data_IF_408779174341
#
_entry.id   IF_408779174341
#
_cell.length_a   1.000
_cell.length_b   1.000
_cell.length_c   1.000
_cell.angle_alpha   90.00
_cell.angle_beta   90.00
_cell.angle_gamma   90.00
#
_symmetry.space_group_name_H-M   'P 1'
#
loop_
_entity.id
_entity.type
_entity.pdbx_description
1 polymer ?
#
# COMPACT_ATOMS: atom_id res chain seq x y z
N UNK A 1 3.28 21.15 21.85
CA UNK A 1 4.28 20.68 20.96
C UNK A 1 4.19 19.09 21.23
N UNK A 2 5.07 18.37 21.73
CA UNK A 2 4.96 17.08 21.51
C UNK A 2 3.58 16.04 22.07
N UNK A 3 3.26 16.84 22.82
CA UNK A 3 1.66 15.80 23.51
C UNK A 3 0.32 15.86 22.04
N UNK A 4 0.41 17.00 21.45
CA UNK A 4 -0.38 17.77 19.82
C UNK A 4 -0.03 16.73 19.18
N UNK A 5 1.49 16.49 18.73
CA UNK A 5 1.59 15.44 18.01
C UNK A 5 1.79 14.07 18.07
N UNK A 6 2.02 13.91 19.25
CA UNK A 6 1.18 12.31 19.58
C UNK A 6 0.04 12.06 19.51
N UNK A 7 -0.68 12.94 19.54
CA UNK A 7 -2.41 12.56 19.86
C UNK A 7 -3.03 12.50 17.67
N UNK A 8 -2.66 13.72 17.42
CA UNK A 8 -2.34 13.43 16.22
C UNK A 8 -2.08 12.49 15.21
N UNK A 9 -0.72 12.01 15.59
CA UNK A 9 -0.14 10.43 15.01
C UNK A 9 -1.04 9.28 15.63
N UNK A 10 -0.99 9.53 16.72
CA UNK A 10 -1.85 8.52 17.20
C UNK A 10 -3.45 7.95 16.32
N UNK A 11 -4.48 9.48 16.38
CA UNK A 11 -5.29 9.12 15.47
C UNK A 11 -5.38 8.83 14.18
N UNK A 12 -4.45 9.33 13.36
CA UNK A 12 -4.13 9.46 12.11
C UNK A 12 -3.66 7.56 11.78
N UNK A 13 -3.12 7.32 12.83
CA UNK A 13 -2.49 5.58 12.30
C UNK A 13 -3.62 4.69 12.74
N UNK A 14 -4.39 5.21 13.78
CA UNK A 14 -5.89 4.77 13.96
C UNK A 14 -6.58 4.70 13.19
N UNK A 15 -6.88 5.79 12.17
CA UNK A 15 -7.89 5.83 11.35
C UNK A 15 -7.20 5.16 9.77
N UNK A 16 -5.77 5.24 9.86
CA UNK A 16 -5.08 4.31 8.90
C UNK A 16 -5.89 2.89 8.68
N UNK A 17 -5.39 2.47 10.19
CA UNK A 17 -5.40 0.83 10.61
C UNK A 17 -6.72 0.87 10.01
N UNK A 18 -7.93 1.08 11.02
CA UNK A 18 -9.16 1.17 10.29
C UNK A 18 -9.61 0.51 8.94
N UNK A 19 -9.19 1.65 7.91
CA UNK A 19 -9.36 1.59 7.03
C UNK A 19 -8.90 0.77 6.21
N UNK A 20 -7.47 -0.32 6.60
CA UNK A 20 -6.62 -0.96 5.87
C UNK A 20 -7.52 -2.48 6.09
N UNK A 21 -8.44 -2.35 7.79
CA UNK A 21 -8.58 -3.67 8.25
C UNK A 21 -10.00 -3.77 7.55
N UNK A 22 -10.65 -2.88 7.14
CA UNK A 22 -11.90 -2.55 5.86
C UNK A 22 -11.60 -3.06 4.83
N UNK A 23 -10.50 -2.39 4.32
CA UNK A 23 -9.97 -2.93 2.85
C UNK A 23 -9.76 -4.55 2.70
N UNK A 24 -8.84 -4.82 3.77
CA UNK A 24 -8.91 -6.28 3.81
C UNK A 24 -9.82 -7.23 3.76
N UNK A 25 -10.91 -7.07 4.98
CA UNK A 25 -12.22 -8.00 5.20
C UNK A 25 -13.12 -7.86 3.55
N UNK A 26 -12.99 -6.69 3.11
CA UNK A 26 -13.22 -6.43 1.63
C UNK A 26 -12.76 -6.93 0.46
N UNK A 27 -11.73 -7.26 0.80
CA UNK A 27 -10.55 -7.91 -0.56
C UNK A 27 -11.61 -8.61 -1.61
N UNK A 28 -12.45 -9.54 -1.41
CA UNK A 28 -13.52 -10.27 -2.43
C UNK A 28 -14.44 -9.64 -3.11
N UNK A 29 -15.41 -8.54 -2.30
CA UNK A 29 -16.02 -8.07 -2.93
C UNK A 29 -15.31 -6.16 -4.06
N UNK A 30 -14.79 -6.29 -3.81
CA UNK A 30 -13.73 -5.16 -4.47
C UNK A 30 -13.11 -5.67 -5.31
N UNK A 31 -12.56 -7.48 -5.66
CA UNK A 31 -11.99 -7.89 -6.39
C UNK A 31 -13.34 -8.34 -7.63
N UNK A 32 -14.27 -9.24 -6.81
CA UNK A 32 -15.25 -9.02 -7.63
C UNK A 32 -16.28 -8.25 -8.96
N UNK A 33 -15.92 -7.71 -8.14
CA UNK A 33 -16.68 -6.03 -8.57
C UNK A 33 -15.75 -5.41 -9.81
N UNK A 34 -14.20 -5.61 -9.26
CA UNK A 34 -13.42 -4.75 -10.80
C UNK A 34 -12.79 -6.15 -12.01
N UNK A 35 -13.10 -7.23 -11.27
CA UNK A 35 -12.93 -8.34 -11.99
C UNK A 35 -14.29 -8.92 -12.49
N UNK A 36 -15.14 -8.23 -12.70
CA UNK A 36 -16.49 -8.83 -13.42
C UNK A 36 -16.41 -9.46 -14.64
N UNK A 37 -15.22 -9.49 -15.61
CA UNK A 37 -14.81 -10.57 -16.52
C UNK A 37 -14.33 -11.60 -16.56
N UNK A 38 -13.58 -11.84 -15.16
CA UNK A 38 -12.12 -12.87 -15.15
C UNK A 38 -13.56 -13.96 -14.45
N UNK A 39 -12.39 -15.12 -14.83
CA UNK A 39 -12.31 -16.81 -14.19
C UNK A 39 -12.55 -16.39 -12.68
N UNK A 40 -13.32 -17.71 -12.56
CA UNK A 40 -13.10 -17.64 -10.58
C UNK A 40 -11.70 -18.08 -10.08
N UNK A 41 -11.12 -18.80 -10.99
CA UNK A 41 -9.52 -18.80 -10.67
C UNK A 41 -8.87 -17.27 -10.53
N UNK A 42 -8.81 -16.59 -11.75
CA UNK A 42 -8.64 -15.40 -12.18
C UNK A 42 -8.82 -14.72 -10.29
N UNK A 43 -9.98 -14.86 -10.33
CA UNK A 43 -10.29 -13.49 -9.19
C UNK A 43 -10.06 -14.50 -7.50
N UNK A 44 -9.97 -15.82 -7.16
CA UNK A 44 -9.15 -16.03 -6.43
C UNK A 44 -7.52 -15.65 -6.48
N UNK A 45 -7.32 -15.57 -7.46
CA UNK A 45 -5.35 -15.18 -7.57
C UNK A 45 -5.83 -13.63 -7.13
N UNK A 46 -6.19 -12.77 -7.45
CA UNK A 46 -6.60 -11.36 -7.45
C UNK A 46 -6.84 -11.13 -6.16
N UNK A 47 -7.60 -11.99 -5.39
CA UNK A 47 -8.19 -12.28 -3.88
C UNK A 47 -7.00 -12.29 -3.31
N UNK A 48 -6.29 -13.69 -3.28
CA UNK A 48 -4.76 -13.66 -2.66
C UNK A 48 -3.95 -12.50 -2.63
N UNK A 49 -3.45 -12.02 -3.80
CA UNK A 49 -2.91 -11.06 -4.28
C UNK A 49 -2.60 -9.33 -3.37
N UNK A 50 -4.56 -8.99 -3.51
CA UNK A 50 -4.78 -8.33 -2.39
C UNK A 50 -4.77 -8.04 -1.21
N UNK A 51 -4.71 -9.55 -0.44
CA UNK A 51 -4.23 -9.63 0.95
C UNK A 51 -3.08 -9.62 1.35
N UNK A 52 -2.04 -9.70 0.56
CA UNK A 52 -0.44 -9.19 1.03
C UNK A 52 -0.33 -7.59 0.41
N UNK A 53 -1.10 -7.00 -0.62
CA UNK A 53 -1.42 -6.07 -0.86
C UNK A 53 -2.00 -4.66 0.09
N UNK A 54 -2.81 -5.09 0.33
CA UNK A 54 -3.56 -3.98 0.79
C UNK A 54 -3.08 -3.64 2.21
N UNK A 55 -2.53 -4.36 3.01
CA UNK A 55 -1.58 -4.11 4.09
C UNK A 55 -0.37 -2.84 3.96
N UNK A 56 0.33 -2.75 2.31
CA UNK A 56 1.08 -1.74 2.08
C UNK A 56 0.38 -0.26 2.54
N UNK A 57 -1.21 0.01 2.43
CA UNK A 57 -2.02 1.00 2.84
C UNK A 57 -1.58 1.46 4.33
N UNK A 58 -1.63 0.54 5.05
CA UNK A 58 -1.22 1.34 6.39
C UNK A 58 0.22 1.61 6.35
N UNK A 59 1.13 1.05 5.42
CA UNK A 59 2.67 1.20 6.21
C UNK A 59 2.78 2.80 5.01
N UNK A 60 2.44 3.10 3.61
CA UNK A 60 2.14 4.06 3.30
C UNK A 60 1.82 5.23 3.85
N UNK A 61 0.66 4.99 5.10
CA UNK A 61 0.12 6.23 5.44
C UNK A 61 1.46 6.28 6.70
N UNK A 62 1.61 5.10 7.35
CA UNK A 62 2.52 5.33 8.86
C UNK A 62 3.75 5.98 8.02
N UNK A 63 3.99 5.96 6.73
CA UNK A 63 5.08 6.48 6.01
C UNK A 63 5.16 8.08 5.96
N UNK A 64 4.18 8.77 5.52
CA UNK A 64 3.68 9.74 5.15
C UNK A 64 3.76 10.36 6.53
N UNK A 65 3.04 10.06 7.63
CA UNK A 65 2.34 10.57 8.84
C UNK A 65 4.00 11.00 9.85
N UNK A 66 4.75 9.79 9.66
CA UNK A 66 6.23 10.02 10.40
C UNK A 66 6.91 11.03 9.34
N UNK A 67 7.02 11.05 8.10
CA UNK A 67 7.79 11.65 7.32
C UNK A 67 7.12 12.95 7.18
N UNK A 68 5.65 13.70 8.14
CA UNK A 68 5.58 15.18 7.89
C UNK A 68 5.72 15.02 9.27
N UNK A 69 6.16 14.73 10.36
CA UNK A 69 6.69 14.97 11.57
C UNK A 69 8.03 15.32 11.52
N UNK A 70 9.02 14.34 10.88
CA UNK A 70 10.29 14.83 10.37
C UNK A 70 10.38 15.86 9.65
N UNK A 71 9.54 15.95 9.23
CA UNK A 71 9.78 17.38 7.72
C UNK A 71 9.78 18.62 8.96
N UNK A 72 8.63 18.39 9.59
CA UNK A 72 8.78 19.61 10.92
C UNK A 72 9.28 20.32 11.76
N UNK A 73 10.73 19.03 11.46
CA UNK A 73 11.69 19.17 12.58
C UNK A 73 12.60 19.48 11.55
N UNK A 74 12.50 19.55 10.74
CA UNK A 74 13.67 19.99 9.61
C UNK A 74 14.60 18.36 9.06
N UNK A 75 14.32 17.44 9.65
CA UNK A 75 15.29 15.93 9.82
C UNK A 75 14.42 15.19 8.04
N UNK A 76 13.97 15.63 7.33
CA UNK A 76 13.77 15.16 6.27
C UNK A 76 14.68 14.37 5.25
N UNK A 77 16.21 14.37 5.83
CA UNK A 77 16.89 13.87 5.04
C UNK A 77 16.79 12.00 4.95
N UNK A 78 16.24 11.20 6.18
CA UNK A 78 16.15 10.03 5.97
C UNK A 78 14.45 9.75 5.65
N UNK A 79 13.86 10.62 5.22
CA UNK A 79 12.09 10.49 4.46
C UNK A 79 12.37 10.17 3.20
N UNK A 80 13.23 11.71 2.82
CA UNK A 80 13.44 11.22 0.95
C UNK A 80 14.20 10.16 0.90
N UNK A 81 14.80 9.45 1.62
CA UNK A 81 15.87 8.12 1.20
C UNK A 81 15.24 6.76 1.34
N UNK A 82 14.21 7.05 2.23
CA UNK A 82 13.35 5.65 2.59
C UNK A 82 13.16 5.35 1.39
N UNK A 83 12.60 5.54 0.34
CA UNK A 83 12.02 4.95 -0.29
C UNK A 83 12.73 4.03 -1.76
N UNK A 84 14.08 4.75 -1.18
CA UNK A 84 15.02 4.12 -1.93
C UNK A 84 15.15 2.46 -1.59
N UNK A 85 15.44 2.81 -0.35
CA UNK A 85 15.09 1.51 0.70
C UNK A 85 13.89 0.02 -0.13
N UNK A 86 13.09 0.58 0.17
CA UNK A 86 11.94 0.00 -0.48
C UNK A 86 12.36 -0.29 -2.11
N UNK A 87 12.58 0.38 -2.97
CA UNK A 87 13.04 -0.13 -4.26
C UNK A 87 14.44 -1.26 -4.19
N UNK A 88 14.85 -1.18 -2.71
CA UNK A 88 16.51 -1.84 -3.55
C UNK A 88 15.67 -3.10 -2.49
N UNK A 89 14.89 -3.06 -1.95
CA UNK A 89 13.93 -4.65 -1.65
C UNK A 89 13.49 -5.18 -2.43
N UNK A 90 12.48 -4.13 -3.21
CA UNK A 90 11.51 -4.77 -4.49
C UNK A 90 12.65 -5.41 -5.36
N UNK A 91 13.62 -4.71 -6.03
CA UNK A 91 14.40 -5.33 -6.62
C UNK A 91 15.35 -6.81 -6.48
N UNK A 92 16.23 -6.85 -5.54
CA UNK A 92 16.01 -8.44 -4.35
C UNK A 92 14.94 -9.06 -4.73
N UNK A 93 13.69 -8.88 -4.58
CA UNK A 93 13.08 -9.93 -4.44
C UNK A 93 12.14 -10.03 -5.56
N UNK A 94 12.88 -9.15 -6.69
CA UNK A 94 12.28 -9.51 -8.49
C UNK A 94 13.59 -10.71 -8.54
N UNK A 95 14.66 -10.63 -8.48
CA UNK A 95 15.98 -11.49 -8.27
C UNK A 95 15.69 -12.64 -8.02
N UNK A 96 15.35 -12.32 -7.03
CA UNK A 96 15.27 -14.07 -5.94
C UNK A 96 13.97 -15.01 -7.34
N UNK A 97 12.87 -14.13 -6.92
CA UNK A 97 11.32 -14.39 -7.84
C UNK A 97 12.24 -15.22 -9.20
N UNK A 98 12.65 -14.80 -10.34
CA UNK A 98 13.98 -15.01 -11.51
C UNK A 98 14.66 -16.12 -10.93
N UNK A 99 15.34 -16.07 -10.07
CA UNK A 99 15.96 -17.06 -9.89
C UNK A 99 15.60 -18.47 -9.23
N UNK A 100 14.92 -18.23 -8.67
CA UNK A 100 13.53 -19.34 -7.82
C UNK A 100 12.41 -19.63 -9.46
N UNK A 101 12.36 -19.16 -9.89
CA UNK A 101 10.82 -19.72 -10.66
C UNK A 101 11.16 -19.19 -12.27
N UNK A 102 12.33 -18.71 -12.60
CA UNK A 102 12.66 -18.07 -14.30
C UNK A 102 13.19 -19.19 -15.00
N UNK A 103 13.86 -20.37 -14.10
CA UNK A 103 13.76 -21.47 -15.21
C UNK A 103 13.03 -22.33 -15.52
N UNK A 104 11.84 -22.31 -14.71
CA UNK A 104 10.67 -22.94 -14.68
C UNK A 104 9.82 -22.49 -16.22
N UNK A 105 9.86 -21.48 -16.50
CA UNK A 105 9.01 -20.60 -17.51
C UNK A 105 9.66 -20.61 -18.95
N UNK A 106 10.78 -21.01 -19.23
CA UNK A 106 11.21 -21.90 -20.52
C UNK A 106 11.18 -23.06 -21.28
N UNK A 107 10.64 -24.31 -20.27
CA UNK A 107 10.59 -25.57 -20.75
C UNK A 107 8.80 -26.22 -20.51
N UNK A 108 7.64 -25.12 -19.89
CA UNK A 108 6.95 -25.43 -19.92
C UNK A 108 5.95 -24.57 -21.06
N UNK A 109 5.28 -25.20 -22.23
CA UNK A 109 4.34 -24.80 -23.16
C UNK A 109 2.74 -25.63 -22.17
N UNK A 110 1.57 -24.81 -21.96
CA UNK A 110 1.71 -23.14 -21.96
C UNK A 110 2.65 -22.44 -21.45
N UNK A 111 2.75 -21.08 -21.49
CA UNK A 111 3.29 -20.15 -21.37
C UNK A 111 2.65 -19.76 -19.71
N UNK A 112 3.67 -19.40 -19.17
CA UNK A 112 3.39 -19.07 -17.63
C UNK A 112 2.29 -18.06 -17.25
N UNK A 113 1.31 -17.75 -18.51
CA UNK A 113 0.25 -16.91 -18.41
C UNK A 113 -0.94 -17.19 -18.01
N UNK A 114 -1.07 -18.87 -17.71
CA UNK A 114 -2.70 -19.43 -17.29
C UNK A 114 -2.36 -19.43 -15.33
N UNK A 115 -3.18 -18.88 -15.32
CA UNK A 115 -3.19 -18.43 -14.10
C UNK A 115 -3.28 -20.01 -12.92
N UNK A 116 -3.81 -21.24 -13.68
CA UNK A 116 -3.66 -22.56 -13.47
C UNK A 116 -1.85 -22.79 -12.80
N UNK A 117 -1.02 -22.41 -13.39
CA UNK A 117 0.13 -22.54 -13.01
C UNK A 117 0.93 -21.77 -12.29
N UNK A 118 0.51 -20.89 -11.81
CA UNK A 118 0.57 -19.74 -10.85
C UNK A 118 0.76 -20.81 -9.08
N UNK A 119 1.71 -20.82 -8.73
CA UNK A 119 1.94 -20.83 -7.32
C UNK A 119 1.76 -19.69 -6.41
N UNK A 120 1.21 -20.71 -4.97
CA UNK A 120 1.20 -19.66 -4.24
C UNK A 120 2.46 -19.39 -3.23
N UNK A 121 3.74 -19.57 -3.52
CA UNK A 121 5.37 -19.66 -3.71
C UNK A 121 5.24 -18.69 -4.48
N UNK A 122 4.99 -18.37 -5.71
CA UNK A 122 5.77 -17.11 -6.44
C UNK A 122 4.98 -15.97 -5.82
N UNK A 123 3.54 -15.93 -5.34
CA UNK A 123 2.45 -14.61 -5.44
C UNK A 123 3.53 -14.68 -3.68
N UNK A 124 3.63 -15.81 -3.03
CA UNK A 124 4.82 -14.94 -1.22
C UNK A 124 5.48 -13.94 -1.53
N UNK A 125 6.73 -14.67 -2.68
CA UNK A 125 7.59 -14.22 -2.92
C UNK A 125 7.67 -12.66 -3.57
N UNK A 126 6.68 -12.85 -4.64
CA UNK A 126 6.23 -11.12 -5.76
C UNK A 126 5.63 -10.10 -4.63
N UNK A 127 4.59 -10.51 -4.18
CA UNK A 127 3.62 -9.74 -3.36
C UNK A 127 4.44 -9.62 -1.96
N UNK A 128 5.10 -10.17 -1.27
CA UNK A 128 5.57 -10.00 -0.25
C UNK A 128 6.85 -9.32 0.06
N UNK A 129 7.67 -9.22 -0.75
CA UNK A 129 8.67 -8.79 -1.13
C UNK A 129 8.29 -7.24 -1.35
N UNK A 130 7.42 -7.26 -2.05
CA UNK A 130 6.73 -5.64 -2.25
C UNK A 130 6.60 -5.14 -1.14
N UNK A 131 5.65 -5.71 -0.07
CA UNK A 131 4.97 -5.73 0.84
C UNK A 131 6.26 -5.43 1.99
N UNK A 132 7.13 -5.94 2.06
CA UNK A 132 8.32 -6.05 3.54
C UNK A 132 9.07 -4.79 2.87
N UNK A 133 9.24 -4.09 1.53
CA UNK A 133 9.73 -3.20 0.72
C UNK A 133 9.26 -1.77 1.55
N UNK A 134 7.87 -2.17 1.36
CA UNK A 134 7.04 -0.79 1.88
C UNK A 134 6.80 -0.88 3.04
N UNK A 135 7.15 -2.02 3.96
CA UNK A 135 6.69 -1.43 5.58
C UNK A 135 8.27 -1.75 6.40
N UNK A 136 9.16 -1.84 5.56
CA UNK A 136 10.96 -1.22 6.18
C UNK A 136 11.22 0.27 5.36
N UNK A 137 10.42 1.11 4.27
CA UNK A 137 10.50 2.43 4.11
C UNK A 137 10.01 2.87 5.20
N UNK A 138 8.57 2.80 5.92
CA UNK A 138 8.59 3.26 7.11
C UNK A 138 8.63 2.76 8.24
N UNK A 139 9.24 1.56 8.52
CA UNK A 139 10.21 1.15 9.58
C UNK A 139 11.06 2.12 9.96
N UNK A 140 11.68 2.49 9.12
CA UNK A 140 13.39 2.57 9.04
C UNK A 140 13.22 4.08 9.41
N UNK A 141 11.97 5.26 9.33
CA UNK A 141 11.62 6.35 9.48
C UNK A 141 11.56 6.26 11.16
N UNK A 142 11.41 5.29 12.06
CA UNK A 142 11.90 5.40 13.54
C UNK A 142 12.81 5.60 14.23
N UNK A 143 14.18 5.61 13.77
CA UNK A 143 15.50 5.46 14.09
C UNK A 143 15.94 6.85 13.90
N UNK A 144 15.29 7.85 12.90
CA UNK A 144 15.51 9.04 13.13
C UNK A 144 14.69 9.93 13.99
N UNK A 145 13.62 9.89 13.80
CA UNK A 145 12.63 9.89 15.29
C UNK A 145 12.95 9.72 16.65
N UNK A 146 13.50 8.47 17.12
CA UNK A 146 14.44 8.10 17.99
C UNK A 146 15.59 9.24 18.23
N UNK A 147 16.04 9.44 17.45
CA UNK A 147 17.18 9.93 17.52
C UNK A 147 16.89 11.68 17.91
N UNK A 148 15.94 12.16 17.29
CA UNK A 148 15.51 13.12 17.82
C UNK A 148 15.07 13.68 19.20
N UNK A 149 14.52 12.05 19.80
CA UNK A 149 14.35 11.96 21.46
C UNK A 149 12.80 12.37 20.89
N UNK A 150 12.03 12.08 20.11
CA UNK A 150 10.86 11.88 20.03
C UNK A 150 9.92 10.30 20.33
N UNK A 151 9.69 10.40 21.91
CA UNK A 151 8.65 9.23 21.73
C UNK A 151 6.94 9.30 21.81
N UNK A 152 6.76 8.47 20.35
CA UNK A 152 5.49 8.86 19.91
C UNK A 152 5.00 7.86 21.22
N UNK A 153 4.09 8.37 22.26
CA UNK A 153 3.01 7.54 22.99
C UNK A 153 1.63 8.00 22.50
N UNK A 154 1.08 6.50 22.33
CA UNK A 154 -0.37 6.09 22.01
C UNK A 154 -0.92 7.26 22.89
N UNK A 155 -1.87 8.66 22.47
CA UNK A 155 -2.92 9.33 22.85
C UNK A 155 -4.34 9.02 22.70
N UNK A 156 -5.08 8.99 23.13
CA UNK A 156 -6.89 8.79 22.53
C UNK A 156 -7.90 10.13 22.94
N UNK A 157 -6.79 10.70 23.64
CA UNK A 157 -7.36 12.12 24.18
C UNK A 157 -7.55 13.04 22.75
N UNK A 158 -9.00 12.35 21.98
CA UNK A 158 -9.06 13.68 20.52
C UNK A 158 -9.35 14.80 20.78
N UNK A 159 -10.06 15.10 22.32
CA UNK A 159 -11.05 16.34 22.20
C UNK A 159 -9.98 17.59 22.28
N UNK A 160 -10.48 18.48 21.26
CA UNK A 160 -9.97 19.84 21.33
C UNK A 160 -8.53 19.73 20.38
N UNK A 161 -8.67 18.83 18.85
CA UNK A 161 -7.55 18.82 18.62
C UNK A 161 -7.41 19.79 17.26
N UNK A 162 -8.93 20.21 16.89
CA UNK A 162 -9.34 20.90 15.53
C UNK A 162 -9.21 20.51 14.57
N UNK A 163 -9.45 19.35 14.86
CA UNK A 163 -9.58 18.04 13.54
C UNK A 163 -10.36 18.75 12.23
N UNK A 164 -11.33 20.01 12.51
CA UNK A 164 -12.60 20.00 11.59
C UNK A 164 -11.91 20.61 9.99
N UNK A 165 -10.85 21.62 10.15
CA UNK A 165 -10.56 22.02 9.00
C UNK A 165 -9.45 21.24 8.32
N UNK A 166 -8.49 20.46 8.90
CA UNK A 166 -7.85 19.41 8.08
C UNK A 166 -8.95 18.04 7.48
N UNK A 167 -10.04 17.81 7.89
CA UNK A 167 -10.59 16.40 7.92
C UNK A 167 -11.56 16.95 6.54
N UNK A 168 -11.84 18.70 7.08
CA UNK A 168 -12.31 19.12 5.28
C UNK A 168 -11.66 19.11 4.14
N UNK A 169 -10.56 19.14 4.78
CA UNK A 169 -9.42 19.17 3.35
C UNK A 169 -9.09 18.45 2.84
N UNK A 170 -8.92 16.62 4.10
CA UNK A 170 -8.88 15.34 3.60
C UNK A 170 -10.27 14.83 2.87
N UNK A 171 -11.41 15.30 3.04
CA UNK A 171 -12.67 15.14 2.23
C UNK A 171 -12.87 15.58 0.97
N UNK A 172 -12.19 16.96 0.78
CA UNK A 172 -12.09 17.26 -0.61
C UNK A 172 -11.11 16.94 -1.54
N UNK A 173 -9.95 16.36 -0.94
CA UNK A 173 -8.35 15.69 -1.69
C UNK A 173 -9.15 14.01 -2.07
N UNK A 174 -9.86 13.88 -0.93
CA UNK A 174 -10.55 11.84 -1.73
C UNK A 174 -11.32 12.12 -2.26
N UNK A 175 -12.62 13.19 -2.26
CA UNK A 175 -13.46 13.05 -3.64
C UNK A 175 -13.03 13.96 -4.98
N UNK A 176 -12.14 14.36 -4.93
CA UNK A 176 -11.44 14.99 -6.11
C UNK A 176 -10.50 13.58 -6.73
N UNK A 177 -9.96 12.50 -5.86
CA UNK A 177 -9.49 11.59 -6.09
C UNK A 177 -10.29 10.47 -6.52
N UNK A 178 -11.23 10.20 -5.82
CA UNK A 178 -12.29 9.41 -6.35
C UNK A 178 -13.01 9.84 -7.58
N UNK A 179 -13.15 10.91 -8.28
CA UNK A 179 -13.60 11.50 -9.56
C UNK A 179 -12.55 10.69 -10.55
N UNK A 180 -10.90 10.95 -10.29
CA UNK A 180 -10.18 10.75 -11.27
C UNK A 180 -10.10 9.32 -11.08
N UNK A 181 -10.14 8.35 -10.27
CA UNK A 181 -10.25 7.19 -10.47
C UNK A 181 -11.47 6.64 -10.88
N UNK A 182 -12.35 7.43 -11.18
CA UNK A 182 -13.82 6.80 -11.48
C UNK A 182 -13.51 7.06 -13.43
N UNK A 183 -13.30 8.21 -13.19
CA UNK A 183 -12.95 8.55 -14.97
C UNK A 183 -11.89 7.69 -15.10
N UNK A 184 -10.75 7.10 -15.18
CA UNK A 184 -9.77 6.25 -15.03
C UNK A 184 -10.46 4.96 -15.73
N UNK A 185 -10.86 4.62 -14.67
CA UNK A 185 -11.61 3.01 -14.74
C UNK A 185 -12.83 3.43 -15.94
N UNK A 186 -13.54 4.19 -16.26
CA UNK A 186 -14.52 4.32 -17.00
C UNK A 186 -13.71 4.38 -18.70
N UNK A 187 -12.39 4.92 -18.85
CA UNK A 187 -11.61 5.62 -19.71
C UNK A 187 -11.15 3.67 -19.92
N UNK A 188 -10.88 3.38 -19.14
CA UNK A 188 -9.93 1.95 -19.63
C UNK A 188 -11.29 0.67 -20.16
N UNK A 189 -12.35 0.58 -19.83
CA UNK A 189 -13.32 0.19 -20.51
C UNK A 189 -14.18 0.83 -21.64
N UNK A 190 -13.95 1.90 -22.09
CA UNK A 190 -14.00 2.13 -22.92
C UNK A 190 -13.02 1.87 -23.98
N UNK A 191 -11.82 2.14 -23.73
CA UNK A 191 -10.59 1.64 -24.63
C UNK A 191 -10.19 -0.20 -24.81
N UNK A 192 -10.93 -1.26 -23.48
CA UNK A 192 -11.06 -2.24 -23.99
C UNK A 192 -11.87 -2.71 -24.70
N UNK A 193 -13.19 -2.08 -24.62
CA UNK A 193 -14.69 -2.13 -25.96
C UNK A 193 -13.96 -1.81 -27.18
N UNK A 194 -13.01 -1.01 -27.54
CA UNK A 194 -12.47 -1.01 -28.92
C UNK A 194 -11.51 -2.08 -29.57
N UNK A 195 -10.72 -2.34 -28.61
CA UNK A 195 -9.90 -3.40 -28.58
C UNK A 195 -10.43 -5.08 -29.13
N UNK A 196 -11.88 -4.90 -28.79
CA UNK A 196 -12.41 -6.66 -28.89
C UNK A 196 -12.72 -6.21 -30.51
N UNK A 197 -13.36 -5.29 -30.54
CA UNK A 197 -13.55 -5.20 -32.93
C UNK A 197 -12.18 -5.68 -33.04
#
# INVERSE_FOLDING_TARGET
GALYISKLVTLTVTAIGLITVIMVACAWPIIDVMGSTWTPEQKQLGVIFSLWCLPQIFFYGLYTVIGQVLNAKDAFGAYMWSPALNNVISIIGLLVFIVMFGAQNTTINPPLHSVENWTSAQTVVLAGTTTLGIAMQALVLFIPLRRLGMHLRPNFGWRGIGLREPAKLAAWTLAAGAVANLSFMYMNQVAASVVGE
#
